data_IF_739222137935
#
_entry.id   IF_739222137935
#
_cell.length_a   1.000
_cell.length_b   1.000
_cell.length_c   1.000
_cell.angle_alpha   90.00
_cell.angle_beta   90.00
_cell.angle_gamma   90.00
#
_symmetry.space_group_name_H-M   'P 1'
#
loop_
_entity.id
_entity.type
_entity.pdbx_description
1 polymer ?
#
# COMPACT_ATOMS: atom_id res chain seq x y z
N UNK A 1 15.73 4.80 -6.86
CA UNK A 1 14.44 3.88 -6.23
C UNK A 1 13.37 4.16 -7.12
N UNK A 2 12.48 3.73 -7.88
CA UNK A 2 11.26 4.16 -8.34
C UNK A 2 10.02 4.06 -7.09
N UNK A 3 9.05 5.51 -7.60
CA UNK A 3 8.14 6.07 -7.24
C UNK A 3 6.88 5.54 -7.65
N UNK A 4 5.98 5.18 -6.55
CA UNK A 4 4.49 4.76 -7.28
C UNK A 4 3.62 5.19 -6.06
N UNK A 5 2.46 5.33 -6.17
CA UNK A 5 0.98 5.81 -5.62
C UNK A 5 -0.05 4.29 -5.99
N UNK A 6 0.05 4.08 -4.56
CA UNK A 6 -0.68 2.79 -4.36
C UNK A 6 -2.41 3.00 -3.85
N UNK A 7 -3.37 2.53 -4.87
CA UNK A 7 -4.70 3.06 -3.80
C UNK A 7 -4.61 1.36 -3.85
N UNK A 8 -4.80 1.41 -2.10
CA UNK A 8 -5.13 0.22 -1.47
C UNK A 8 -6.60 0.26 -0.77
N UNK A 9 -7.48 -0.90 -0.98
CA UNK A 9 -8.62 -0.67 0.29
C UNK A 9 -8.11 -1.88 1.64
N UNK A 10 -8.49 -1.85 2.52
CA UNK A 10 -8.22 -2.61 3.74
C UNK A 10 -9.31 -2.99 4.47
N UNK A 11 -9.40 -3.83 5.56
CA UNK A 11 -10.02 -3.68 6.64
C UNK A 11 -10.33 -2.72 7.40
N UNK A 12 -11.32 -1.89 7.65
CA UNK A 12 -11.20 -0.73 8.56
C UNK A 12 -11.34 -1.15 10.50
N UNK A 13 -10.21 -1.82 10.63
CA UNK A 13 -10.10 -2.09 12.20
C UNK A 13 -8.54 -1.86 12.62
N UNK A 14 -8.61 -2.03 13.73
CA UNK A 14 -6.99 -1.49 14.25
C UNK A 14 -5.79 -2.70 13.96
N UNK A 15 -4.95 -2.08 13.20
CA UNK A 15 -3.81 -2.74 13.19
C UNK A 15 -3.80 -3.39 11.40
N UNK A 16 -4.59 -2.56 10.57
CA UNK A 16 -4.71 -3.17 9.11
C UNK A 16 -3.88 -2.26 8.09
N UNK A 17 -3.60 -0.69 8.70
CA UNK A 17 -3.08 -0.27 7.69
C UNK A 17 -1.30 -0.21 8.40
N UNK A 18 -1.10 -0.56 9.57
CA UNK A 18 -0.36 -1.04 10.44
C UNK A 18 1.03 -2.46 10.09
N UNK A 19 -0.41 -3.52 9.33
CA UNK A 19 0.09 -4.74 8.36
C UNK A 19 0.89 -4.37 7.19
N UNK A 20 -0.14 -3.13 6.43
CA UNK A 20 0.28 -2.98 5.27
C UNK A 20 1.92 -2.10 4.99
N UNK A 21 1.74 -1.18 6.14
CA UNK A 21 3.27 -0.33 6.52
C UNK A 21 4.84 -1.34 6.96
N UNK A 22 4.20 -2.48 7.60
CA UNK A 22 4.48 -3.44 8.08
C UNK A 22 5.29 -3.99 6.68
N UNK A 23 4.55 -4.34 5.94
CA UNK A 23 4.87 -5.05 4.33
C UNK A 23 5.76 -4.11 3.81
N UNK A 24 5.04 -3.19 3.25
CA UNK A 24 6.28 -2.35 2.47
C UNK A 24 7.75 -1.60 2.98
N UNK A 25 7.61 -2.03 4.76
CA UNK A 25 8.88 -1.53 4.88
C UNK A 25 9.78 -3.38 4.74
N UNK A 26 8.95 -4.21 4.77
CA UNK A 26 10.23 -5.85 4.83
C UNK A 26 10.50 -5.72 3.33
N UNK A 27 9.31 -5.14 2.02
CA UNK A 27 9.68 -5.18 0.92
C UNK A 27 10.60 -4.09 0.77
N UNK A 28 11.50 -3.44 1.70
CA UNK A 28 12.41 -2.20 1.58
C UNK A 28 11.89 -1.30 1.31
N UNK A 29 10.18 -0.76 1.08
CA UNK A 29 9.84 0.44 0.85
C UNK A 29 9.89 1.47 1.67
N UNK A 30 9.85 2.62 1.19
CA UNK A 30 9.91 3.95 2.05
C UNK A 30 8.37 4.38 1.98
N UNK A 31 8.16 4.84 2.68
CA UNK A 31 6.40 5.64 2.58
C UNK A 31 6.56 6.85 3.05
N UNK A 32 6.64 7.94 1.38
CA UNK A 32 6.67 9.23 1.12
C UNK A 32 5.47 10.00 0.81
N UNK A 33 4.40 9.30 1.31
CA UNK A 33 3.11 10.18 1.91
C UNK A 33 1.97 9.48 1.96
N UNK A 34 0.79 9.26 2.62
CA UNK A 34 -0.07 8.47 3.63
C UNK A 34 -1.52 9.71 2.95
N UNK A 35 -2.47 9.19 2.15
CA UNK A 35 -3.63 9.68 2.50
C UNK A 35 -5.05 9.06 2.87
N UNK A 36 -5.68 9.25 3.44
CA UNK A 36 -6.58 8.50 3.95
C UNK A 36 -7.73 9.04 3.07
N UNK A 37 -8.56 8.06 2.18
CA UNK A 37 -9.52 8.99 1.10
C UNK A 37 -10.36 8.67 1.45
N UNK A 38 -11.29 7.47 2.14
CA UNK A 38 -12.52 7.24 2.62
C UNK A 38 -12.10 5.80 3.65
N UNK A 39 -13.27 6.13 5.04
CA UNK A 39 -14.03 4.69 5.46
C UNK A 39 -15.72 4.47 5.30
N UNK A 40 -15.94 3.33 4.79
CA UNK A 40 -16.93 3.11 4.41
C UNK A 40 -17.41 1.47 4.05
N UNK A 41 -18.60 0.74 4.97
CA UNK A 41 -19.15 -0.81 4.63
C UNK A 41 -17.76 -1.06 5.35
N UNK A 42 -17.16 -1.13 6.27
CA UNK A 42 -15.94 -1.40 7.10
C UNK A 42 -14.95 -1.61 6.61
N UNK A 43 -14.16 -1.27 5.36
CA UNK A 43 -13.81 -0.91 4.54
C UNK A 43 -12.96 0.58 4.68
N UNK A 44 -11.08 0.47 4.89
CA UNK A 44 -10.26 1.92 4.18
C UNK A 44 -10.21 2.06 3.24
N UNK A 45 -9.94 3.16 2.67
CA UNK A 45 -9.54 3.22 1.39
C UNK A 45 -7.98 4.63 1.30
N UNK A 46 -7.32 4.17 0.96
CA UNK A 46 -5.79 4.70 1.14
C UNK A 46 -5.25 4.61 0.18
N UNK A 47 -4.49 6.03 -0.06
CA UNK A 47 -3.49 6.41 -1.40
C UNK A 47 -2.25 6.24 -0.39
N UNK A 48 -1.22 5.58 -0.81
CA UNK A 48 0.20 5.45 -0.21
C UNK A 48 1.03 5.93 -1.37
N UNK A 49 1.70 6.50 -1.52
CA UNK A 49 2.84 7.07 -2.44
C UNK A 49 4.36 6.01 -1.58
N UNK A 50 4.99 5.63 -2.54
CA UNK A 50 6.00 4.57 -1.70
C UNK A 50 7.04 4.78 -2.66
N UNK A 51 8.33 4.87 -2.41
CA UNK A 51 9.40 4.56 -3.03
C UNK A 51 10.09 3.18 -3.03
N UNK A 52 10.09 2.28 -3.86
CA UNK A 52 11.00 1.33 -3.91
C UNK A 52 12.31 0.63 -4.39
N UNK A 53 12.78 -0.30 -3.82
CA UNK A 53 14.08 -0.56 -4.28
C UNK A 53 14.44 -0.57 -6.11
N UNK A 54 14.73 -0.66 -6.97
CA UNK A 54 14.01 -1.65 -8.60
C UNK A 54 13.76 -0.39 -8.73
N UNK A 55 12.63 -0.96 -10.38
CA UNK A 55 12.02 -0.55 -10.93
C UNK A 55 10.74 -0.69 -11.61
N UNK A 56 10.27 -1.93 -10.92
CA UNK A 56 9.39 -2.45 -10.50
C UNK A 56 8.60 -3.10 -9.40
N UNK A 57 6.86 -2.85 -9.42
CA UNK A 57 6.36 -2.88 -8.10
C UNK A 57 6.10 -4.26 -8.08
N UNK A 58 6.07 -5.49 -8.69
CA UNK A 58 5.87 -7.03 -8.35
C UNK A 58 5.98 -7.17 -7.00
N UNK A 59 7.12 -7.16 -6.63
CA UNK A 59 7.58 -7.95 -5.06
C UNK A 59 6.69 -7.24 -4.39
N UNK A 60 6.51 -6.09 -4.06
CA UNK A 60 5.87 -5.15 -3.34
C UNK A 60 4.31 -5.75 -3.13
N UNK A 61 3.86 -5.63 -4.58
CA UNK A 61 2.55 -6.08 -5.17
C UNK A 61 1.99 -7.55 -4.61
N UNK A 62 3.31 -8.61 -4.06
CA UNK A 62 3.19 -9.70 -4.02
C UNK A 62 2.73 -9.54 -2.77
N UNK A 63 3.55 -9.40 -1.68
CA UNK A 63 3.63 -9.56 -0.19
C UNK A 63 2.63 -9.00 0.34
N UNK A 64 2.00 -7.27 0.03
CA UNK A 64 0.46 -7.01 -0.06
C UNK A 64 -0.45 -7.50 -0.44
N UNK A 65 -0.51 -8.91 -1.26
CA UNK A 65 -1.32 -9.55 -2.00
C UNK A 65 -1.75 -10.93 -0.75
N UNK A 66 -1.15 -11.23 -0.02
CA UNK A 66 -1.07 -11.96 0.78
C UNK A 66 -1.34 -11.43 2.20
N UNK A 67 -1.49 -10.12 2.42
CA UNK A 67 -2.01 -9.74 3.57
C UNK A 67 -3.91 -10.06 3.34
N UNK A 68 -3.93 -10.79 4.66
CA UNK A 68 -5.83 -10.84 4.27
C UNK A 68 -6.48 -9.90 4.04
N UNK A 69 -7.26 -9.26 3.80
CA UNK A 69 -8.58 -8.49 3.50
C UNK A 69 -7.84 -7.34 2.55
N UNK A 70 -6.78 -6.97 2.67
CA UNK A 70 -6.04 -5.66 1.50
C UNK A 70 -6.07 -6.45 0.38
N UNK A 71 -6.38 -5.17 -0.48
CA UNK A 71 -6.92 -4.87 -2.07
C UNK A 71 -5.56 -3.69 -2.61
N UNK A 72 -4.50 -4.20 -3.47
CA UNK A 72 -4.34 -2.63 -4.66
C UNK A 72 -4.97 -2.81 -5.59
N UNK A 73 -5.79 -1.58 -5.56
CA UNK A 73 -6.59 -1.71 -6.25
C UNK A 73 -6.45 -0.82 -7.62
N UNK A 74 -4.78 -0.01 -7.44
CA UNK A 74 -4.69 0.80 -8.74
C UNK A 74 -2.76 0.96 -8.37
N UNK A 75 -2.22 0.94 -9.16
CA UNK A 75 -1.00 1.04 -9.06
C UNK A 75 -0.78 2.75 -10.21
N UNK A 76 0.23 3.45 -9.61
CA UNK A 76 0.15 4.47 -10.30
C UNK A 76 1.87 4.97 -10.23
N UNK A 77 2.75 5.04 -11.67
CA UNK A 77 3.99 5.67 -11.12
C UNK A 77 3.89 6.92 -11.08
N UNK A 78 4.89 7.18 -10.44
CA UNK A 78 4.65 8.51 -9.83
C UNK A 78 6.41 9.81 -10.44
N UNK A 79 5.93 10.62 -11.52
CA UNK A 79 6.96 10.94 -12.31
C UNK A 79 8.13 11.80 -11.65
#
# INVERSE_FOLDING_TARGET
MALFRLHVSLPDRPGSLGAVASAIGFAGGDIRGLVVMKSEDGRGYDDITVAIPGNDPTDLLNILGDIGGVEVLKVLPVV
#
